data_IF_175287193767
#
_entry.id   IF_175287193767
#
_cell.length_a   1.000
_cell.length_b   1.000
_cell.length_c   1.000
_cell.angle_alpha   90.00
_cell.angle_beta   90.00
_cell.angle_gamma   90.00
#
_symmetry.space_group_name_H-M   'P 1'
#
loop_
_entity.id
_entity.type
_entity.pdbx_description
1 polymer ?
#
# COMPACT_ATOMS: atom_id res chain seq x y z
N UNK A 1 -7.24 27.93 -1.81
CA UNK A 1 -7.27 27.27 -2.81
C UNK A 1 -6.46 25.64 -2.44
N UNK A 2 -6.90 24.62 -2.70
CA UNK A 2 -6.33 23.55 -1.68
C UNK A 2 -5.28 22.86 -2.91
N UNK A 3 -4.28 22.49 -2.87
CA UNK A 3 -2.83 22.28 -3.56
C UNK A 3 -3.58 20.56 -4.19
N UNK A 4 -3.14 20.60 -5.76
CA UNK A 4 -3.45 19.48 -6.05
C UNK A 4 -2.54 18.47 -5.65
N UNK A 5 -3.33 17.13 -5.61
CA UNK A 5 -2.93 15.74 -5.08
C UNK A 5 -1.32 15.86 -6.39
N UNK A 6 -0.44 15.14 -5.91
CA UNK A 6 0.70 15.48 -6.19
C UNK A 6 0.61 13.50 -7.27
N UNK A 7 0.23 14.15 -8.37
CA UNK A 7 0.53 12.73 -9.23
C UNK A 7 1.47 12.29 -9.32
N UNK A 8 1.76 11.42 -8.43
CA UNK A 8 3.24 10.33 -7.86
C UNK A 8 3.19 9.73 -9.00
N UNK A 9 4.54 9.68 -10.12
CA UNK A 9 5.50 8.90 -10.53
C UNK A 9 4.96 7.95 -11.50
N UNK A 10 4.14 7.84 -13.21
CA UNK A 10 3.97 7.11 -13.82
C UNK A 10 5.11 5.85 -13.67
N UNK A 11 6.68 5.53 -13.11
CA UNK A 11 7.43 4.93 -12.88
C UNK A 11 7.28 3.65 -12.83
N UNK A 12 6.18 3.34 -12.29
CA UNK A 12 5.94 1.80 -11.29
C UNK A 12 4.33 1.21 -12.14
N UNK A 13 3.78 1.75 -13.19
CA UNK A 13 2.35 1.83 -13.89
C UNK A 13 2.25 -0.15 -14.17
N UNK A 14 3.57 -1.05 -14.15
CA UNK A 14 3.88 -2.15 -14.48
C UNK A 14 4.63 -3.32 -13.02
N UNK A 15 4.51 -2.49 -12.03
CA UNK A 15 4.50 -3.77 -10.75
C UNK A 15 3.37 -4.45 -10.73
N UNK A 16 3.66 -5.64 -10.74
CA UNK A 16 2.35 -6.86 -11.08
C UNK A 16 1.81 -7.21 -9.20
N UNK A 17 0.57 -7.12 -9.10
CA UNK A 17 0.28 -6.87 -7.73
C UNK A 17 0.21 -8.22 -7.03
N UNK A 18 0.98 -8.15 -5.65
CA UNK A 18 1.40 -8.71 -4.85
C UNK A 18 -0.02 -9.68 -4.69
N UNK A 19 -0.09 -10.98 -4.86
CA UNK A 19 -1.39 -11.89 -4.10
C UNK A 19 -0.66 -12.17 -2.98
N UNK A 20 0.44 -12.75 -2.60
CA UNK A 20 0.73 -13.28 -1.17
C UNK A 20 1.66 -12.07 -0.27
N UNK A 21 1.24 -11.86 0.48
CA UNK A 21 1.73 -10.46 1.04
C UNK A 21 2.72 -10.72 2.11
N UNK A 22 3.23 -12.05 2.54
CA UNK A 22 3.86 -13.01 3.26
C UNK A 22 5.15 -12.36 3.09
N UNK A 23 5.34 -12.31 1.43
CA UNK A 23 6.46 -11.75 0.46
C UNK A 23 6.92 -10.26 0.96
N UNK A 24 5.89 -9.61 1.96
CA UNK A 24 6.43 -8.10 1.90
C UNK A 24 7.34 -8.01 3.29
N UNK A 25 8.30 -7.35 3.43
CA UNK A 25 8.93 -7.23 4.54
C UNK A 25 8.97 -5.35 4.93
N UNK A 26 9.69 -5.31 6.15
CA UNK A 26 9.42 -3.89 6.67
C UNK A 26 10.13 -3.26 6.38
N UNK A 27 9.71 -2.15 5.82
CA UNK A 27 10.37 -0.99 5.23
C UNK A 27 10.20 -0.95 3.72
N UNK A 28 9.41 -2.11 2.58
CA UNK A 28 9.01 -2.44 1.57
C UNK A 28 7.88 -0.56 1.52
N UNK A 29 8.28 -0.26 0.25
CA UNK A 29 7.49 1.01 -0.45
C UNK A 29 6.31 0.06 -0.71
N UNK A 30 4.91 0.31 -1.09
CA UNK A 30 3.85 -0.20 -1.21
C UNK A 30 2.77 1.13 -1.49
N UNK A 31 1.90 0.78 -2.43
CA UNK A 31 0.72 1.41 -2.85
C UNK A 31 -0.23 0.43 -2.57
N UNK A 32 -1.82 0.75 -1.98
CA UNK A 32 -2.74 0.06 -1.74
C UNK A 32 -4.08 0.66 -2.62
N UNK A 33 -4.62 -0.38 -3.53
CA UNK A 33 -5.29 0.42 -4.61
C UNK A 33 -6.62 -0.54 -4.40
N UNK A 34 -7.26 0.37 -4.40
CA UNK A 34 -9.20 0.22 -4.12
C UNK A 34 -9.75 0.39 -5.49
N UNK A 35 -10.40 -0.10 -6.30
CA UNK A 35 -11.47 -0.17 -7.30
C UNK A 35 -10.89 1.06 -8.24
N UNK A 36 -9.33 0.46 -8.59
CA UNK A 36 -8.44 1.04 -9.63
C UNK A 36 -8.11 2.45 -8.86
N UNK A 37 -8.26 2.74 -7.87
CA UNK A 37 -7.77 4.34 -7.45
C UNK A 37 -6.22 3.64 -6.17
N UNK A 38 -5.38 4.70 -6.17
CA UNK A 38 -4.43 4.31 -5.25
C UNK A 38 -4.94 5.14 -4.11
N UNK A 39 -5.43 4.00 -2.85
CA UNK A 39 -6.04 4.55 -1.90
C UNK A 39 -5.21 4.82 -0.50
N UNK A 40 -3.96 4.40 -0.43
CA UNK A 40 -3.05 4.47 0.43
C UNK A 40 -1.57 4.63 -0.04
N UNK A 41 -0.36 4.83 0.24
CA UNK A 41 1.25 4.35 0.04
C UNK A 41 1.65 4.91 1.04
N UNK A 42 2.88 3.86 1.53
CA UNK A 42 3.53 4.00 2.64
C UNK A 42 4.62 2.69 2.52
N UNK A 43 5.55 2.95 3.97
CA UNK A 43 5.92 1.18 3.71
C UNK A 43 5.29 0.55 4.78
N UNK A 44 5.96 -1.10 4.45
CA UNK A 44 5.06 -2.11 5.36
C UNK A 44 5.82 -1.81 6.63
N UNK A 45 5.24 -1.59 7.45
CA UNK A 45 5.43 -1.98 8.85
C UNK A 45 5.60 -3.75 9.26
N UNK A 46 4.41 -4.30 9.01
CA UNK A 46 3.75 -5.77 9.48
C UNK A 46 2.91 -5.95 8.36
N UNK A 47 3.40 -7.68 8.33
CA UNK A 47 2.23 -8.65 7.83
C UNK A 47 2.29 -9.81 8.76
N UNK A 48 0.36 -9.98 9.16
CA UNK A 48 0.22 -10.78 10.04
C UNK A 48 0.78 -11.98 9.22
N UNK A 49 0.93 -13.23 10.09
CA UNK A 49 1.47 -14.46 9.93
C UNK A 49 0.40 -15.10 8.90
N UNK A 50 -0.88 -15.01 8.74
CA UNK A 50 -1.82 -15.54 8.09
C UNK A 50 -1.66 -14.71 6.46
N UNK A 51 -1.12 -13.69 6.24
CA UNK A 51 -0.53 -12.89 5.15
C UNK A 51 -2.20 -12.06 4.54
N UNK A 52 -3.29 -12.14 5.35
CA UNK A 52 -4.35 -11.39 5.68
C UNK A 52 -4.35 -9.74 6.25
N UNK A 53 -3.54 -9.54 6.98
CA UNK A 53 -3.60 -8.29 7.59
C UNK A 53 -1.98 -8.35 7.14
N UNK A 54 -2.38 -5.99 6.83
CA UNK A 54 -0.81 -5.22 6.44
C UNK A 54 -1.44 -3.92 7.23
N UNK A 55 -0.38 -3.57 7.71
CA UNK A 55 0.12 -2.51 8.44
C UNK A 55 1.02 -1.54 7.81
N UNK A 56 0.69 -0.45 7.35
CA UNK A 56 1.19 0.79 6.69
C UNK A 56 2.14 1.65 7.52
N UNK A 57 3.40 1.91 7.76
CA UNK A 57 3.97 3.96 8.25
C UNK A 57 3.53 4.61 6.62
N UNK A 58 2.36 5.39 6.80
CA UNK A 58 2.00 6.83 5.82
C UNK A 58 3.49 7.17 5.72
N UNK A 59 3.93 7.75 4.61
CA UNK A 59 4.89 8.67 4.03
C UNK A 59 4.73 9.76 4.69
N UNK A 60 3.59 10.81 5.29
CA UNK A 60 3.23 11.88 5.81
C UNK A 60 2.99 11.68 7.41
N UNK A 61 2.41 12.76 7.95
CA UNK A 61 1.96 12.64 9.26
C UNK A 61 0.66 12.04 9.77
N UNK A 62 0.62 10.71 9.65
CA UNK A 62 -0.77 10.18 9.26
C UNK A 62 -0.32 9.07 10.81
N UNK A 63 -1.30 8.73 11.58
CA UNK A 63 -1.21 7.84 11.96
C UNK A 63 -1.16 6.37 10.82
N UNK A 64 -0.66 5.47 11.49
CA UNK A 64 -0.53 3.74 11.35
C UNK A 64 -1.73 3.36 10.41
N UNK A 65 -1.76 2.77 9.27
CA UNK A 65 -2.73 2.21 8.44
C UNK A 65 -2.85 0.96 8.30
N UNK A 66 -3.95 0.24 8.78
CA UNK A 66 -4.46 -1.50 8.12
C UNK A 66 -5.08 -1.80 7.53
N UNK A 67 -4.87 -2.50 6.63
CA UNK A 67 -5.66 -3.26 5.26
C UNK A 67 -6.16 -4.58 5.82
N UNK A 68 -6.99 -5.16 5.53
CA UNK A 68 -7.80 -6.38 5.23
C UNK A 68 -7.89 -7.03 3.86
N UNK A 69 -7.04 -8.10 3.37
CA UNK A 69 -7.18 -8.37 2.01
C UNK A 69 -8.50 -9.15 1.95
N UNK A 70 -9.21 -9.00 2.36
CA UNK A 70 -10.76 -9.56 2.55
C UNK A 70 -11.38 -8.26 2.39
N UNK A 71 -11.10 -6.89 2.32
CA UNK A 71 -11.33 -5.35 1.99
C UNK A 71 -11.77 -4.72 0.22
N UNK A 72 -11.05 -6.53 -0.57
CA UNK A 72 -11.05 -6.31 -1.50
C UNK A 72 -9.80 -4.74 -2.37
N UNK A 73 -9.05 -5.04 -1.30
CA UNK A 73 -7.62 -3.68 -1.82
C UNK A 73 -6.63 -4.76 -2.74
N UNK A 74 -5.76 -4.37 -3.32
CA UNK A 74 -4.81 -4.52 -4.26
C UNK A 74 -3.60 -4.67 -3.74
N UNK A 75 -2.39 -4.68 -3.34
CA UNK A 75 -1.11 -4.33 -3.10
C UNK A 75 -0.09 -4.45 -4.19
N UNK A 76 0.79 -3.35 -4.29
CA UNK A 76 1.93 -3.37 -5.67
C UNK A 76 2.72 -2.33 -5.14
N UNK A 77 3.77 -2.76 -4.95
CA UNK A 77 5.21 -2.50 -5.06
C UNK A 77 6.04 -1.39 -5.67
N UNK A 78 6.40 -0.30 -4.88
CA UNK A 78 6.10 1.29 -5.41
C UNK A 78 7.99 1.05 -5.58
#
# INVERSE_FOLDING_TARGET
>A
MKARGAVLSRRNAHSAAVSDWRTLKAGDHVEIIKHAHVVAAGEVEEVSQSGNVLWLVPAGPSEKQLFLKSDGVQVRRG
#
